data_IF_893949048462
#
_entry.id   IF_893949048462
#
_cell.length_a   1.000
_cell.length_b   1.000
_cell.length_c   1.000
_cell.angle_alpha   90.00
_cell.angle_beta   90.00
_cell.angle_gamma   90.00
#
_symmetry.space_group_name_H-M   'P 1'
#
loop_
_entity.id
_entity.type
_entity.pdbx_description
1 polymer ?
#
# COMPACT_ATOMS: atom_id res chain seq x y z
N UNK A 1 -60.75 12.91 -51.68
CA UNK A 1 -60.41 11.74 -51.76
C UNK A 1 -58.77 11.17 -51.98
N UNK A 2 -58.50 10.31 -51.50
CA UNK A 2 -57.01 9.67 -51.39
C UNK A 2 -55.61 9.92 -51.14
N UNK A 3 -55.54 9.34 -49.98
CA UNK A 3 -54.42 9.19 -49.47
C UNK A 3 -53.65 7.90 -50.32
N UNK A 4 -52.24 8.05 -50.22
CA UNK A 4 -51.23 7.11 -51.15
C UNK A 4 -49.97 7.34 -50.10
N UNK A 5 -49.25 6.88 -49.77
CA UNK A 5 -48.89 5.24 -49.63
C UNK A 5 -47.35 5.46 -49.78
N UNK A 6 -46.60 5.18 -48.70
CA UNK A 6 -45.10 4.34 -48.00
C UNK A 6 -44.44 4.12 -49.80
N UNK A 7 -43.30 4.16 -49.44
CA UNK A 7 -42.42 2.98 -50.10
C UNK A 7 -40.67 3.55 -49.34
N UNK A 8 -40.56 2.84 -48.94
CA UNK A 8 -38.91 2.45 -48.04
C UNK A 8 -38.12 2.28 -49.03
N UNK A 9 -36.99 2.89 -49.20
CA UNK A 9 -35.70 2.37 -49.80
C UNK A 9 -34.32 2.17 -49.21
N UNK A 10 -33.77 1.18 -48.75
CA UNK A 10 -32.35 1.44 -48.53
C UNK A 10 -31.18 0.71 -49.48
N UNK A 11 -30.34 1.58 -49.02
CA UNK A 11 -28.86 0.67 -49.49
C UNK A 11 -27.98 1.36 -48.85
N UNK A 12 -27.04 0.42 -48.68
CA UNK A 12 -25.60 0.75 -47.73
C UNK A 12 -24.80 1.10 -48.51
N UNK A 13 -23.26 1.96 -48.14
CA UNK A 13 -22.43 2.36 -49.24
C UNK A 13 -21.83 3.51 -48.91
N UNK A 14 -21.07 3.84 -47.84
CA UNK A 14 -19.22 4.32 -46.79
C UNK A 14 -19.29 5.87 -47.90
N UNK A 15 -19.31 6.90 -46.75
CA UNK A 15 -18.39 7.78 -47.10
C UNK A 15 -18.39 8.73 -45.78
N UNK A 16 -17.30 8.63 -44.83
CA UNK A 16 -17.11 10.04 -44.45
C UNK A 16 -17.99 10.53 -43.27
N UNK A 17 -16.86 10.85 -42.44
CA UNK A 17 -16.97 11.98 -41.02
C UNK A 17 -18.08 11.99 -39.75
N UNK A 18 -17.15 11.13 -38.54
CA UNK A 18 -17.21 12.13 -37.15
C UNK A 18 -18.49 11.86 -36.47
N UNK A 19 -18.41 10.07 -35.76
CA UNK A 19 -19.04 10.05 -34.69
C UNK A 19 -18.45 11.06 -33.79
N UNK A 20 -18.99 11.47 -32.82
CA UNK A 20 -18.56 12.51 -31.70
C UNK A 20 -19.49 11.17 -30.98
N UNK A 21 -18.53 10.00 -30.39
CA UNK A 21 -18.81 9.11 -29.07
C UNK A 21 -18.57 10.17 -27.81
N UNK A 22 -19.65 10.36 -26.98
CA UNK A 22 -19.25 11.18 -25.85
C UNK A 22 -18.18 9.97 -25.01
N UNK A 23 -17.08 10.26 -25.06
CA UNK A 23 -16.42 9.61 -24.46
C UNK A 23 -16.74 10.17 -22.67
N UNK A 24 -17.44 9.72 -22.00
CA UNK A 24 -17.56 9.79 -20.59
C UNK A 24 -16.10 9.35 -20.23
N UNK A 25 -15.46 9.96 -20.32
CA UNK A 25 -13.98 10.06 -19.23
C UNK A 25 -14.22 9.83 -17.86
N UNK A 26 -14.19 8.52 -16.93
CA UNK A 26 -14.47 8.66 -16.00
C UNK A 26 -12.85 8.61 -15.58
N UNK A 27 -13.14 10.12 -15.32
CA UNK A 27 -12.08 10.91 -14.50
C UNK A 27 -11.37 10.30 -13.15
N UNK A 28 -10.93 8.94 -13.46
CA UNK A 28 -10.20 8.80 -11.89
C UNK A 28 -9.77 9.90 -11.57
N UNK A 29 -10.00 10.96 -10.71
CA UNK A 29 -9.94 11.56 -9.58
C UNK A 29 -8.24 10.93 -9.25
N UNK A 30 -6.97 11.89 -9.27
CA UNK A 30 -5.93 10.94 -8.96
C UNK A 30 -5.89 11.03 -7.69
N UNK A 31 -5.72 9.58 -7.05
CA UNK A 31 -5.75 9.50 -5.34
C UNK A 31 -5.09 10.06 -5.03
N UNK A 32 -5.11 11.01 -4.01
CA UNK A 32 -4.29 11.73 -2.90
C UNK A 32 -4.01 11.12 -2.01
N UNK A 33 -2.48 10.89 -1.95
CA UNK A 33 -1.81 10.32 -1.24
C UNK A 33 -2.41 11.02 0.89
N UNK A 34 -2.74 9.99 0.99
CA UNK A 34 -2.82 10.40 2.55
C UNK A 34 -1.84 10.24 3.69
N UNK A 35 -2.01 10.61 5.12
CA UNK A 35 -1.01 10.67 6.02
C UNK A 35 -1.80 9.12 6.45
N UNK A 36 -1.15 8.36 7.71
CA UNK A 36 -1.62 7.06 8.08
C UNK A 36 -0.71 6.43 8.74
N UNK A 37 -1.32 5.20 9.51
CA UNK A 37 -0.62 4.58 10.46
C UNK A 37 0.00 3.27 10.13
N UNK A 38 0.98 2.81 10.38
CA UNK A 38 1.99 1.70 9.70
C UNK A 38 1.52 0.13 11.00
N UNK A 39 1.14 -0.34 10.79
CA UNK A 39 0.96 -1.94 11.23
C UNK A 39 1.76 -2.68 10.49
N UNK A 40 2.24 -3.82 11.36
CA UNK A 40 3.33 -4.98 11.26
C UNK A 40 2.38 -6.13 11.58
N UNK A 41 2.18 -7.22 11.02
CA UNK A 41 1.63 -8.37 11.29
C UNK A 41 2.95 -9.29 10.98
N UNK A 42 2.94 -10.19 12.08
CA UNK A 42 4.04 -10.87 12.07
C UNK A 42 4.09 -12.39 11.89
N UNK A 43 4.08 -12.75 10.74
CA UNK A 43 4.06 -14.48 10.61
C UNK A 43 4.82 -15.57 11.15
N UNK A 44 5.66 -15.05 11.50
CA UNK A 44 7.40 -15.47 11.56
C UNK A 44 7.34 -16.13 12.83
N UNK A 45 8.18 -17.02 13.36
CA UNK A 45 8.20 -17.69 14.57
C UNK A 45 8.96 -17.01 15.57
N UNK A 46 9.73 -15.90 15.45
CA UNK A 46 10.36 -14.70 16.23
C UNK A 46 9.64 -13.71 16.70
N UNK A 47 9.98 -13.39 18.17
CA UNK A 47 9.36 -12.22 18.33
C UNK A 47 10.25 -11.22 17.41
N UNK A 48 9.64 -9.93 16.78
CA UNK A 48 10.16 -8.62 16.08
C UNK A 48 10.19 -7.65 16.72
N UNK A 49 11.17 -7.20 17.05
CA UNK A 49 11.34 -5.75 17.35
C UNK A 49 11.49 -4.36 15.77
N UNK A 50 10.67 -3.57 15.92
CA UNK A 50 10.63 -2.92 15.14
C UNK A 50 10.96 -1.38 15.19
N UNK A 51 12.15 -1.15 14.93
CA UNK A 51 12.39 0.81 14.98
C UNK A 51 12.66 1.37 13.73
N UNK A 52 12.39 2.20 13.83
CA UNK A 52 12.73 3.49 12.87
C UNK A 52 12.92 5.35 13.12
N UNK A 53 13.91 6.10 12.75
CA UNK A 53 13.93 6.95 13.20
C UNK A 53 12.87 7.97 12.72
N UNK A 54 12.07 8.30 13.53
CA UNK A 54 10.81 9.57 13.69
C UNK A 54 11.06 11.06 13.51
N UNK A 55 11.57 11.64 12.50
CA UNK A 55 12.03 12.77 11.41
C UNK A 55 11.16 14.13 10.98
N UNK A 56 9.81 12.99 11.30
CA UNK A 56 8.80 14.23 11.15
C UNK A 56 8.58 15.46 11.36
N UNK A 57 8.94 15.46 13.12
CA UNK A 57 9.54 16.79 13.73
C UNK A 57 10.95 16.90 13.42
N UNK A 58 11.57 17.63 12.48
CA UNK A 58 13.42 17.55 12.22
C UNK A 58 13.96 18.61 13.10
N UNK A 59 13.29 19.12 14.37
CA UNK A 59 14.08 20.02 15.50
C UNK A 59 13.43 18.94 16.89
N UNK A 60 13.08 17.65 16.89
CA UNK A 60 12.86 16.54 17.72
C UNK A 60 12.81 15.01 17.49
N UNK A 61 13.90 14.54 16.39
CA UNK A 61 14.19 13.29 16.11
C UNK A 61 14.27 12.37 17.49
N UNK A 62 13.11 11.29 16.99
CA UNK A 62 13.17 10.34 17.92
C UNK A 62 13.29 9.34 17.58
N UNK A 63 13.49 7.76 17.85
CA UNK A 63 13.63 6.66 17.43
C UNK A 63 12.33 6.13 18.62
N UNK A 64 11.57 5.41 17.30
CA UNK A 64 10.41 4.53 17.86
C UNK A 64 10.65 2.84 17.43
N UNK A 65 10.56 2.81 19.40
CA UNK A 65 10.31 1.00 18.75
C UNK A 65 9.16 0.22 19.03
N UNK A 66 9.18 -0.90 18.59
CA UNK A 66 7.76 -1.48 19.20
C UNK A 66 8.24 -3.24 19.04
N UNK A 67 7.78 -3.81 19.94
CA UNK A 67 7.97 -5.55 19.90
C UNK A 67 6.62 -5.97 19.06
N UNK A 68 6.87 -6.47 18.25
CA UNK A 68 5.32 -7.21 17.59
C UNK A 68 5.60 -8.82 17.74
N UNK A 69 4.68 -9.46 18.49
CA UNK A 69 4.77 -11.01 19.00
C UNK A 69 4.44 -11.83 17.81
N UNK A 70 5.25 -13.07 18.04
CA UNK A 70 4.43 -14.06 17.00
C UNK A 70 3.32 -14.01 16.82
N UNK A 71 2.39 -13.96 15.62
CA UNK A 71 1.55 -14.34 15.05
C UNK A 71 0.50 -13.05 15.25
N UNK A 72 1.04 -11.83 16.10
CA UNK A 72 0.21 -10.84 16.35
C UNK A 72 0.52 -9.53 15.50
N UNK A 73 -0.50 -8.73 15.41
CA UNK A 73 -0.20 -7.41 14.76
C UNK A 73 -0.44 -6.15 15.49
N UNK A 74 0.60 -5.22 15.31
CA UNK A 74 1.05 -4.29 15.82
C UNK A 74 1.12 -3.06 14.89
N UNK A 75 0.63 -1.80 15.76
CA UNK A 75 1.14 -0.47 14.93
C UNK A 75 2.18 0.22 15.52
N UNK A 76 3.11 -0.29 14.04
CA UNK A 76 4.99 0.73 14.72
C UNK A 76 5.34 1.91 14.39
N UNK A 77 4.12 2.74 14.25
CA UNK A 77 4.75 3.90 13.36
C UNK A 77 4.32 5.15 14.53
N UNK A 78 3.58 4.31 15.89
CA UNK A 78 3.39 5.44 16.99
C UNK A 78 2.53 6.22 16.85
N UNK A 79 2.52 7.25 15.39
CA UNK A 79 1.82 8.18 15.00
C UNK A 79 1.42 8.21 13.63
N UNK A 80 0.33 8.98 13.21
CA UNK A 80 0.37 9.03 11.56
C UNK A 80 1.50 9.67 11.12
N UNK A 81 1.89 9.38 10.19
CA UNK A 81 2.96 9.83 9.43
C UNK A 81 2.68 10.72 8.51
N UNK A 82 3.43 11.32 7.68
CA UNK A 82 2.82 12.19 6.28
C UNK A 82 2.89 11.36 5.14
N UNK A 83 1.74 11.70 4.44
CA UNK A 83 1.19 11.33 2.75
C UNK A 83 3.02 11.63 2.30
N UNK A 84 3.25 10.28 1.54
CA UNK A 84 4.88 10.56 0.47
C UNK A 84 5.67 10.39 1.07
N UNK A 85 6.37 10.57 2.33
CA UNK A 85 7.23 10.05 3.29
C UNK A 85 7.84 8.90 2.70
N UNK A 86 8.89 8.44 2.60
CA UNK A 86 9.46 6.86 2.63
C UNK A 86 9.76 6.47 4.34
N UNK A 87 9.67 6.09 4.58
CA UNK A 87 10.12 5.35 6.21
C UNK A 87 11.05 3.90 6.35
N UNK A 88 11.65 4.10 6.41
CA UNK A 88 13.07 3.27 7.03
C UNK A 88 12.53 2.77 8.37
N UNK A 89 11.90 1.58 8.38
CA UNK A 89 11.90 0.95 9.13
C UNK A 89 13.30 -0.76 9.33
N UNK A 90 13.52 -1.11 10.52
CA UNK A 90 14.45 -1.64 10.79
C UNK A 90 13.81 -2.91 11.10
N UNK A 91 13.89 -3.70 11.08
CA UNK A 91 13.32 -5.42 11.11
C UNK A 91 14.48 -6.14 12.12
N UNK A 92 14.04 -6.59 13.22
CA UNK A 92 14.65 -6.91 14.15
C UNK A 92 14.41 -8.30 14.58
N UNK A 93 14.74 -9.40 14.27
CA UNK A 93 14.37 -10.69 14.96
C UNK A 93 14.41 -11.14 16.24
N UNK A 94 14.05 -11.37 17.22
CA UNK A 94 15.03 -12.08 18.77
C UNK A 94 14.40 -13.06 18.59
N UNK A 95 15.91 -13.53 18.67
CA UNK A 95 16.38 -15.43 19.25
C UNK A 95 15.89 -15.83 20.58
N UNK A 96 14.85 -16.75 20.70
CA UNK A 96 14.16 -16.77 21.84
C UNK A 96 15.30 -17.70 22.61
N UNK A 97 16.77 -18.19 22.29
CA UNK A 97 17.57 -18.93 22.78
C UNK A 97 18.63 -17.74 23.73
N UNK A 98 18.25 -16.63 23.69
CA UNK A 98 19.38 -15.39 24.12
C UNK A 98 20.76 -15.30 23.73
N UNK A 99 20.91 -16.21 22.67
CA UNK A 99 22.28 -15.99 22.56
C UNK A 99 22.91 -14.79 21.86
N UNK A 100 21.95 -13.77 21.83
CA UNK A 100 22.39 -12.18 20.92
C UNK A 100 22.53 -12.49 19.81
N UNK A 101 22.29 -12.90 18.91
CA UNK A 101 22.21 -13.34 17.42
C UNK A 101 20.91 -12.30 17.18
N UNK A 102 21.24 -11.42 16.34
CA UNK A 102 19.99 -10.38 16.28
C UNK A 102 19.94 -10.17 14.64
N UNK A 103 19.42 -10.38 13.51
CA UNK A 103 19.13 -10.26 12.42
C UNK A 103 18.35 -9.14 11.86
N UNK A 104 18.96 -8.02 11.33
CA UNK A 104 18.01 -6.87 10.81
C UNK A 104 18.19 -7.01 9.37
N UNK A 105 16.55 -7.10 9.18
CA UNK A 105 15.95 -6.38 7.71
C UNK A 105 15.47 -5.05 7.69
N UNK A 106 15.51 -4.44 6.83
CA UNK A 106 14.83 -3.52 6.18
C UNK A 106 13.75 -3.62 5.78
N UNK A 107 12.74 -2.58 5.94
CA UNK A 107 11.36 -2.45 5.31
C UNK A 107 11.11 -0.60 4.54
N UNK A 108 11.08 -0.59 3.38
CA UNK A 108 10.78 1.13 3.18
C UNK A 108 9.45 1.34 2.19
N UNK A 109 8.50 1.67 3.18
CA UNK A 109 6.98 1.58 2.41
C UNK A 109 7.16 3.40 2.58
N UNK A 110 6.45 3.49 1.73
CA UNK A 110 5.85 5.16 0.74
C UNK A 110 4.19 5.09 1.73
N UNK A 111 4.62 6.42 2.55
CA UNK A 111 2.85 6.05 3.40
C UNK A 111 2.07 6.55 1.83
N UNK A 112 1.11 5.84 2.18
CA UNK A 112 -0.60 6.24 1.46
C UNK A 112 -1.21 5.87 1.92
N UNK A 113 -1.47 6.45 3.01
CA UNK A 113 -2.71 6.28 4.44
C UNK A 113 -2.54 4.93 4.77
N UNK A 114 -3.02 4.32 5.75
CA UNK A 114 -3.09 3.28 7.04
C UNK A 114 -2.52 1.92 5.94
N UNK A 115 -1.19 1.60 6.64
CA UNK A 115 -0.69 0.47 6.00
C UNK A 115 -0.92 -0.88 6.81
N UNK A 116 -0.88 -1.79 6.35
CA UNK A 116 -0.82 -3.38 6.97
C UNK A 116 0.92 -4.24 6.40
N UNK A 117 1.59 -4.09 6.70
CA UNK A 117 2.85 -4.67 6.08
C UNK A 117 2.81 -6.25 7.00
N UNK A 118 2.95 -7.40 6.30
CA UNK A 118 3.27 -8.77 6.18
C UNK A 118 4.10 -9.03 6.36
N UNK A 119 5.52 -9.83 7.69
CA UNK A 119 6.65 -10.26 7.68
C UNK A 119 6.44 -11.93 7.78
N UNK A 120 7.43 -12.11 7.03
CA UNK A 120 6.96 -13.72 7.19
C UNK A 120 8.43 -14.45 6.51
N UNK A 121 9.12 -15.34 6.97
CA UNK A 121 10.61 -15.99 6.71
C UNK A 121 9.61 -16.82 5.07
N UNK A 122 11.04 -16.90 4.41
CA UNK A 122 10.56 -17.81 3.02
C UNK A 122 11.39 -18.89 3.60
N UNK A 123 12.03 -19.09 4.71
CA UNK A 123 12.12 -20.81 4.96
C UNK A 123 11.85 -20.46 6.31
N UNK A 124 10.55 -21.39 6.92
CA UNK A 124 10.29 -21.35 8.11
C UNK A 124 11.53 -22.15 8.74
N UNK A 125 12.57 -22.91 8.71
CA UNK A 125 13.36 -23.10 8.82
C UNK A 125 14.85 -22.59 8.96
N UNK A 126 15.11 -21.22 8.47
CA UNK A 126 15.88 -20.46 8.92
C UNK A 126 15.90 -19.86 10.06
N UNK A 127 17.02 -20.21 10.96
CA UNK A 127 17.20 -19.37 11.71
C UNK A 127 17.34 -18.14 11.98
N UNK A 128 17.38 -17.60 10.70
CA UNK A 128 17.41 -15.83 10.24
C UNK A 128 16.27 -15.65 9.34
#
# INVERSE_FOLDING_TARGET
>A
MKVALLLAIAFIGCGGEQAQKSLESDGEMPAIAADGMVSIVNHTNYVLEVAYLNEVDAQAPRIVRTEVPVGARAVVSGEALPAGLEVEFDLVFISPTGDGVRVRRKARPVIDGDQVLGVRLVDETDPF
#
